data_IF_158652118408
#
_entry.id   IF_158652118408
#
_cell.length_a   1.000
_cell.length_b   1.000
_cell.length_c   1.000
_cell.angle_alpha   90.00
_cell.angle_beta   90.00
_cell.angle_gamma   90.00
#
_symmetry.space_group_name_H-M   'P 1'
#
loop_
_entity.id
_entity.type
_entity.pdbx_description
1 polymer ?
#
# COMPACT_ATOMS: atom_id res chain seq x y z
N UNK A 1 -30.80 24.68 -26.50
CA UNK A 1 -30.48 23.85 -24.69
C UNK A 1 -29.80 22.73 -24.72
N UNK A 2 -28.42 22.49 -24.30
CA UNK A 2 -27.89 21.39 -24.29
C UNK A 2 -28.29 21.02 -23.43
N UNK A 3 -28.68 19.94 -23.12
CA UNK A 3 -28.89 18.58 -21.74
C UNK A 3 -27.70 18.72 -21.32
N UNK A 4 -26.85 19.11 -20.50
CA UNK A 4 -25.74 19.01 -19.23
C UNK A 4 -26.65 17.82 -19.03
N UNK A 5 -24.79 16.70 -19.19
CA UNK A 5 -25.05 15.39 -18.83
C UNK A 5 -24.89 15.62 -17.59
N UNK A 6 -26.23 14.46 -16.71
CA UNK A 6 -26.17 14.69 -15.39
C UNK A 6 -25.01 14.21 -14.68
N UNK A 7 -24.16 13.14 -15.64
CA UNK A 7 -22.82 12.24 -15.64
C UNK A 7 -21.72 13.06 -14.94
N UNK A 8 -21.93 14.12 -16.32
CA UNK A 8 -20.22 14.55 -16.79
C UNK A 8 -20.46 15.88 -15.25
N UNK A 9 -21.33 17.12 -14.99
CA UNK A 9 -21.09 17.41 -13.80
C UNK A 9 -21.08 17.17 -12.28
N UNK A 10 -21.53 15.56 -12.09
CA UNK A 10 -21.45 14.66 -11.29
C UNK A 10 -19.92 14.05 -11.12
N UNK A 11 -19.27 14.02 -12.05
CA UNK A 11 -17.80 13.53 -12.20
C UNK A 11 -16.61 14.94 -11.90
N UNK A 12 -16.95 16.07 -12.40
CA UNK A 12 -16.49 17.35 -12.40
C UNK A 12 -16.36 17.79 -11.22
N UNK A 13 -18.06 17.77 -10.09
CA UNK A 13 -17.57 18.24 -9.29
C UNK A 13 -17.21 17.31 -8.20
N UNK A 14 -17.49 16.10 -8.28
CA UNK A 14 -16.59 15.08 -7.21
C UNK A 14 -15.32 15.26 -7.08
N UNK A 15 -14.74 15.85 -8.74
CA UNK A 15 -12.78 15.35 -8.74
C UNK A 15 -12.34 16.63 -8.46
N UNK A 16 -13.38 17.83 -8.85
CA UNK A 16 -13.12 19.19 -7.96
C UNK A 16 -13.07 19.26 -6.54
N UNK A 17 -13.61 18.65 -6.01
CA UNK A 17 -13.90 18.07 -4.65
C UNK A 17 -12.28 17.60 -4.03
N UNK A 18 -12.37 16.41 -5.00
CA UNK A 18 -10.76 15.28 -4.76
C UNK A 18 -9.79 16.55 -4.37
N UNK A 19 -9.53 17.36 -5.54
CA UNK A 19 -8.15 18.07 -5.76
C UNK A 19 -8.32 19.28 -4.43
N UNK A 20 -9.14 19.70 -3.93
CA UNK A 20 -9.56 21.08 -3.24
C UNK A 20 -9.24 20.06 -1.70
N UNK A 21 -9.61 19.57 -1.83
CA UNK A 21 -9.84 18.42 -0.43
C UNK A 21 -7.90 18.01 -0.01
N UNK A 22 -7.55 17.57 -1.11
CA UNK A 22 -5.71 16.92 -1.32
C UNK A 22 -4.76 18.20 -1.02
N UNK A 23 -5.44 19.33 -1.19
CA UNK A 23 -4.45 20.63 -1.38
C UNK A 23 -3.07 20.78 -1.92
N UNK A 24 -3.69 20.36 -3.58
CA UNK A 24 -2.90 19.87 -4.34
C UNK A 24 -2.55 21.46 -5.05
N UNK A 25 -3.38 22.90 -4.03
CA UNK A 25 -2.55 23.86 -4.68
C UNK A 25 -3.67 24.85 -4.32
N UNK A 26 -3.70 26.47 -4.99
CA UNK A 26 -4.40 27.60 -4.66
C UNK A 26 -5.74 27.00 -5.26
N UNK A 27 -6.90 28.26 -5.39
CA UNK A 27 -8.06 27.64 -6.72
C UNK A 27 -8.03 27.71 -7.80
N UNK A 28 -6.52 28.82 -7.86
CA UNK A 28 -6.38 29.01 -9.37
C UNK A 28 -5.45 27.96 -9.97
N UNK A 29 -4.38 26.69 -8.92
CA UNK A 29 -4.20 25.38 -9.42
C UNK A 29 -5.02 24.81 -10.03
N UNK A 30 -6.14 24.72 -8.82
CA UNK A 30 -7.21 24.00 -9.35
C UNK A 30 -7.88 23.98 -10.46
N UNK A 31 -8.09 25.17 -10.63
CA UNK A 31 -8.97 25.43 -11.88
C UNK A 31 -8.51 25.47 -13.37
N UNK A 32 -6.95 25.37 -13.26
CA UNK A 32 -6.44 24.94 -14.05
C UNK A 32 -5.98 23.58 -14.64
N UNK A 33 -5.78 22.91 -13.54
CA UNK A 33 -6.18 21.55 -13.68
C UNK A 33 -7.51 20.63 -14.56
N UNK A 34 -8.24 21.44 -13.80
CA UNK A 34 -9.61 21.23 -14.09
C UNK A 34 -9.68 21.56 -15.93
N UNK A 35 -9.41 22.68 -16.23
CA UNK A 35 -9.32 22.82 -17.89
C UNK A 35 -8.34 21.93 -18.51
N UNK A 36 -7.31 21.79 -18.38
CA UNK A 36 -6.14 20.96 -18.85
C UNK A 36 -7.30 19.34 -18.59
N UNK A 37 -7.67 18.95 -18.08
CA UNK A 37 -8.25 17.56 -17.74
C UNK A 37 -9.68 17.27 -18.42
N UNK A 38 -10.36 18.64 -18.46
CA UNK A 38 -11.61 18.48 -19.66
C UNK A 38 -11.47 18.89 -21.18
N UNK A 39 -10.15 19.48 -21.23
CA UNK A 39 -10.37 20.17 -22.69
C UNK A 39 -9.03 19.92 -23.45
N UNK A 40 -7.70 20.30 -22.86
CA UNK A 40 -6.55 19.88 -23.21
C UNK A 40 -6.08 18.28 -23.36
N UNK A 41 -6.14 17.90 -22.85
CA UNK A 41 -6.13 16.76 -22.12
C UNK A 41 -6.74 15.43 -23.37
N UNK A 42 -7.82 15.39 -23.31
CA UNK A 42 -8.81 14.68 -24.42
C UNK A 42 -8.76 14.91 -25.69
N UNK A 43 -8.11 16.01 -26.32
CA UNK A 43 -7.72 16.43 -27.19
C UNK A 43 -6.58 15.84 -27.64
N UNK A 44 -5.59 16.02 -26.86
CA UNK A 44 -4.01 15.78 -27.20
C UNK A 44 -3.98 14.14 -27.04
N UNK A 45 -4.50 12.94 -26.35
CA UNK A 45 -4.65 11.86 -26.20
C UNK A 45 -5.51 11.29 -27.79
N UNK A 46 -6.54 11.97 -27.85
CA UNK A 46 -7.30 11.56 -29.27
C UNK A 46 -6.30 11.96 -30.59
N UNK A 47 -5.23 12.91 -30.49
CA UNK A 47 -5.04 12.92 -31.91
C UNK A 47 -3.77 12.20 -31.59
N UNK A 48 -2.91 11.71 -30.70
CA UNK A 48 -1.73 10.85 -30.43
C UNK A 48 -1.40 9.69 -29.96
N UNK A 49 -3.18 9.27 -28.94
CA UNK A 49 -2.64 8.16 -28.46
C UNK A 49 -3.50 6.94 -29.01
N UNK A 50 -5.25 7.66 -28.22
CA UNK A 50 -6.22 6.83 -28.60
C UNK A 50 -7.69 7.71 -29.35
N UNK A 51 -7.95 7.85 -30.70
CA UNK A 51 -8.33 8.55 -31.98
C UNK A 51 -10.32 7.93 -31.27
N UNK A 52 -10.74 7.13 -30.24
CA UNK A 52 -11.97 7.36 -30.13
C UNK A 52 -12.38 7.81 -28.66
N UNK A 53 -10.71 8.10 -27.53
CA UNK A 53 -11.13 8.93 -26.80
C UNK A 53 -12.00 9.95 -26.71
N UNK A 54 -12.90 10.06 -25.63
CA UNK A 54 -13.72 11.21 -25.47
C UNK A 54 -13.92 12.17 -24.78
N UNK A 55 -13.73 11.59 -23.28
CA UNK A 55 -13.97 12.67 -22.39
C UNK A 55 -12.80 11.87 -21.17
N UNK A 56 -12.24 12.29 -20.25
CA UNK A 56 -11.41 11.64 -18.65
C UNK A 56 -12.32 11.03 -17.90
N UNK A 57 -13.90 11.62 -18.21
CA UNK A 57 -14.85 11.11 -17.13
C UNK A 57 -15.45 9.60 -17.79
N UNK A 58 -15.09 9.21 -19.21
CA UNK A 58 -15.48 7.85 -19.12
C UNK A 58 -14.46 7.08 -18.99
N UNK A 59 -13.17 7.27 -18.35
CA UNK A 59 -12.33 6.58 -18.00
C UNK A 59 -12.37 6.41 -16.55
N UNK A 60 -13.15 4.66 -16.39
CA UNK A 60 -13.08 4.17 -14.72
C UNK A 60 -11.90 3.41 -14.56
N UNK A 61 -11.35 2.83 -15.80
CA UNK A 61 -10.17 1.90 -15.40
C UNK A 61 -8.78 2.67 -15.44
N UNK A 62 -8.22 2.68 -14.48
CA UNK A 62 -6.51 3.22 -13.68
C UNK A 62 -5.51 2.74 -14.63
N UNK A 63 -5.35 1.09 -15.18
CA UNK A 63 -4.71 0.67 -15.83
C UNK A 63 -4.93 1.39 -17.75
N UNK A 64 -5.83 2.06 -17.74
CA UNK A 64 -6.02 2.68 -19.17
C UNK A 64 -5.26 3.64 -18.64
N UNK A 65 -5.46 4.27 -18.12
CA UNK A 65 -4.74 5.77 -17.67
C UNK A 65 -3.36 5.77 -17.46
N UNK A 66 -2.45 4.41 -16.44
CA UNK A 66 -1.55 3.85 -16.89
C UNK A 66 -0.82 3.58 -18.27
N UNK A 67 -1.48 3.33 -19.14
CA UNK A 67 -1.07 2.54 -20.81
C UNK A 67 -0.91 4.42 -21.36
N UNK A 68 -1.90 5.48 -21.30
CA UNK A 68 -1.99 6.44 -21.28
C UNK A 68 -0.66 7.43 -21.15
N UNK A 69 -0.04 7.25 -20.06
CA UNK A 69 0.80 7.88 -19.43
C UNK A 69 2.21 7.24 -19.43
N UNK A 70 2.32 5.85 -19.82
CA UNK A 70 3.65 5.37 -20.41
C UNK A 70 3.67 5.72 -22.25
N UNK A 71 2.59 5.91 -22.95
CA UNK A 71 2.80 6.01 -24.59
C UNK A 71 3.14 7.62 -24.34
N UNK A 72 2.79 8.62 -23.56
CA UNK A 72 3.47 10.16 -23.92
C UNK A 72 5.11 10.02 -22.94
N UNK A 73 4.95 8.97 -22.00
CA UNK A 73 6.79 9.12 -21.53
C UNK A 73 7.23 8.24 -21.89
N UNK A 74 7.13 6.95 -22.91
CA UNK A 74 7.88 6.71 -23.52
C UNK A 74 8.17 6.79 -25.49
N UNK A 75 7.28 7.84 -25.62
CA UNK A 75 7.53 8.67 -27.00
C UNK A 75 8.14 10.25 -26.85
N UNK A 76 9.30 10.29 -27.29
CA UNK A 76 10.13 11.28 -26.54
C UNK A 76 9.90 12.61 -27.50
N UNK A 77 8.65 12.87 -28.40
CA UNK A 77 7.95 14.01 -28.91
C UNK A 77 7.04 14.18 -27.82
N UNK A 78 6.08 13.35 -27.70
CA UNK A 78 4.87 13.51 -26.81
C UNK A 78 5.54 14.11 -25.38
N UNK A 79 6.72 13.27 -24.68
CA UNK A 79 7.14 13.48 -23.40
C UNK A 79 7.39 15.04 -23.64
N UNK A 80 8.54 15.49 -24.64
CA UNK A 80 8.79 16.72 -24.87
C UNK A 80 7.50 18.09 -24.70
N UNK A 81 6.58 17.58 -25.47
CA UNK A 81 4.80 18.28 -25.54
C UNK A 81 4.70 18.93 -23.62
N UNK A 82 4.73 16.93 -23.36
CA UNK A 82 4.06 17.43 -22.23
C UNK A 82 4.91 18.36 -21.19
N UNK A 83 6.42 17.70 -21.15
CA UNK A 83 7.50 18.53 -20.51
C UNK A 83 7.48 20.34 -20.59
N UNK A 84 6.37 20.65 -21.64
CA UNK A 84 6.84 22.19 -22.39
C UNK A 84 5.81 23.11 -21.79
N UNK A 85 4.36 22.14 -21.35
CA UNK A 85 3.34 23.14 -20.74
C UNK A 85 3.85 24.22 -19.43
N UNK A 86 2.97 25.15 -19.68
CA UNK A 86 3.43 26.15 -18.61
C UNK A 86 2.73 26.28 -17.42
N UNK A 87 1.36 25.35 -17.46
CA UNK A 87 1.16 25.13 -15.70
C UNK A 87 1.12 23.96 -15.18
N UNK A 88 0.17 22.83 -16.25
CA UNK A 88 0.16 21.44 -15.53
C UNK A 88 0.45 20.85 -16.90
N UNK A 89 1.26 19.85 -16.70
CA UNK A 89 1.48 18.46 -17.36
C UNK A 89 0.41 17.21 -17.70
N UNK A 90 -0.10 17.26 -18.76
CA UNK A 90 -0.91 16.01 -19.15
C UNK A 90 -0.84 14.83 -18.58
N UNK A 91 0.54 14.29 -18.11
CA UNK A 91 1.29 12.86 -17.18
C UNK A 91 0.52 14.14 -15.47
N UNK A 92 0.15 14.97 -15.06
CA UNK A 92 0.56 15.09 -13.87
C UNK A 92 -1.18 15.60 -13.59
N UNK A 93 -2.29 15.35 -14.41
CA UNK A 93 -3.45 15.19 -14.56
C UNK A 93 -4.17 13.84 -14.69
N UNK A 94 -2.91 13.03 -15.65
CA UNK A 94 -3.39 11.54 -15.18
C UNK A 94 -3.37 11.10 -14.18
N UNK A 95 -2.33 11.67 -13.44
CA UNK A 95 -1.83 11.04 -11.92
C UNK A 95 -2.38 11.01 -10.71
N UNK A 96 -3.21 12.45 -10.89
CA UNK A 96 -4.59 12.96 -10.32
C UNK A 96 -5.37 12.25 -10.15
N UNK A 97 -6.02 12.05 -11.86
CA UNK A 97 -7.19 11.44 -12.04
C UNK A 97 -7.16 10.12 -11.49
N UNK A 98 -6.41 9.19 -11.79
CA UNK A 98 -6.10 8.02 -11.48
C UNK A 98 -6.14 7.89 -9.79
N UNK A 99 -5.44 8.63 -9.38
CA UNK A 99 -6.03 9.20 -7.61
C UNK A 99 -7.32 8.99 -7.55
N UNK A 100 -8.27 10.03 -7.95
CA UNK A 100 -9.47 10.32 -7.64
C UNK A 100 -10.22 8.96 -8.11
N UNK A 101 -10.15 8.09 -9.11
CA UNK A 101 -10.82 6.86 -9.39
C UNK A 101 -10.58 6.29 -7.90
N UNK A 102 -9.54 6.32 -7.26
CA UNK A 102 -9.17 5.16 -6.33
C UNK A 102 -9.73 5.79 -4.40
N UNK A 103 -10.59 7.31 -4.89
CA UNK A 103 -10.67 7.98 -3.58
C UNK A 103 -12.62 7.89 -3.30
N UNK A 104 -12.53 8.09 -2.14
CA UNK A 104 -13.67 7.92 -1.45
C UNK A 104 -14.53 9.19 -2.30
N UNK A 105 -14.11 10.47 -3.02
CA UNK A 105 -14.91 11.10 -3.74
C UNK A 105 -15.03 10.38 -4.84
N UNK A 106 -14.81 9.86 -5.23
CA UNK A 106 -15.54 8.68 -6.84
C UNK A 106 -16.70 8.61 -6.81
N UNK A 107 -17.57 9.21 -8.14
CA UNK A 107 -19.07 8.36 -7.76
C UNK A 107 -19.57 7.45 -8.07
N UNK A 108 -18.81 6.80 -8.62
CA UNK A 108 -18.96 5.25 -9.15
C UNK A 108 -18.68 3.80 -8.33
N UNK A 109 -18.05 4.10 -7.68
CA UNK A 109 -17.71 3.44 -6.14
C UNK A 109 -16.79 2.16 -6.71
N UNK A 110 -15.54 2.34 -7.02
CA UNK A 110 -14.38 0.75 -7.07
C UNK A 110 -13.41 1.87 -5.96
N UNK A 111 -13.52 2.08 -5.27
CA UNK A 111 -12.92 2.18 -4.08
C UNK A 111 -12.76 0.66 -3.43
N UNK A 112 -12.25 -0.25 -4.01
CA UNK A 112 -11.80 -1.01 -3.09
C UNK A 112 -11.62 -0.64 -1.80
N UNK A 113 -12.86 -0.60 -0.66
CA UNK A 113 -12.37 0.04 0.47
C UNK A 113 -11.17 -0.42 1.37
N UNK A 114 -10.10 0.02 1.38
CA UNK A 114 -9.04 -0.30 2.47
C UNK A 114 -9.23 -0.85 3.43
N UNK A 115 -9.65 -2.44 3.39
CA UNK A 115 -10.37 -3.08 4.87
C UNK A 115 -9.97 -2.25 6.15
N UNK A 116 -11.30 -1.65 6.44
CA UNK A 116 -11.08 -0.41 7.37
C UNK A 116 -9.85 -1.49 8.77
N UNK A 117 -9.02 -1.01 9.26
CA UNK A 117 -8.25 -1.26 10.24
C UNK A 117 -9.06 -1.11 11.69
N UNK A 118 -9.37 -2.19 12.17
CA UNK A 118 -9.96 -1.69 13.69
C UNK A 118 -9.14 -0.64 14.36
N UNK A 119 -10.17 0.79 14.89
CA UNK A 119 -9.88 1.25 15.21
C UNK A 119 -9.59 2.77 14.54
N UNK A 120 -10.20 3.12 13.28
CA UNK A 120 -10.42 3.85 12.30
C UNK A 120 -12.03 4.34 12.35
N UNK A 121 -12.76 3.79 12.82
CA UNK A 121 -13.99 4.05 12.92
C UNK A 121 -13.95 4.22 14.62
N UNK A 122 -13.99 5.30 15.15
CA UNK A 122 -15.30 5.77 15.99
C UNK A 122 -15.65 7.18 15.52
N UNK A 123 -17.18 7.31 15.94
CA UNK A 123 -17.76 8.26 16.35
C UNK A 123 -17.04 7.92 18.49
N UNK A 124 -16.14 8.41 17.77
CA UNK A 124 -15.26 9.23 19.09
C UNK A 124 -15.36 10.16 19.14
N UNK A 125 -16.33 10.95 19.73
CA UNK A 125 -16.19 11.88 20.87
C UNK A 125 -14.94 12.34 21.71
N UNK A 126 -14.03 12.20 20.81
CA UNK A 126 -12.51 12.26 21.73
C UNK A 126 -12.67 13.84 22.14
N UNK A 127 -12.32 14.13 23.27
CA UNK A 127 -11.98 15.29 24.14
C UNK A 127 -11.12 16.34 23.35
N UNK A 128 -11.19 17.67 22.35
CA UNK A 128 -10.38 18.27 22.36
C UNK A 128 -9.78 19.23 22.55
N UNK A 129 -8.92 19.16 23.83
CA UNK A 129 -8.01 19.74 24.54
C UNK A 129 -6.54 19.09 24.18
N UNK A 130 -6.01 19.32 23.21
CA UNK A 130 -4.82 19.68 22.80
C UNK A 130 -4.21 21.01 23.19
N UNK A 131 -3.68 20.76 23.79
CA UNK A 131 -2.48 22.43 24.63
C UNK A 131 -2.15 22.55 23.05
N UNK A 132 -2.39 23.94 22.55
CA UNK A 132 -1.20 24.33 21.22
C UNK A 132 0.43 24.95 22.30
N UNK A 133 1.05 24.00 22.46
CA UNK A 133 2.12 24.59 22.79
C UNK A 133 2.77 24.69 21.17
N UNK A 134 3.16 25.83 20.73
CA UNK A 134 3.93 26.18 19.20
C UNK A 134 5.07 24.88 19.28
N UNK A 135 5.71 24.13 18.90
CA UNK A 135 6.52 23.67 18.13
C UNK A 135 7.41 24.56 17.18
N UNK A 136 8.11 25.45 17.11
CA UNK A 136 8.91 25.75 16.12
C UNK A 136 9.83 24.62 15.57
N UNK A 137 9.36 24.55 14.05
CA UNK A 137 10.56 23.65 13.43
C UNK A 137 11.62 23.83 13.53
N UNK A 138 12.99 23.12 14.21
CA UNK A 138 14.40 23.00 14.57
C UNK A 138 14.61 22.48 13.29
N UNK A 139 15.26 23.29 12.24
CA UNK A 139 15.86 22.39 10.93
C UNK A 139 16.76 21.63 11.40
N UNK A 140 16.36 20.14 11.71
CA UNK A 140 17.33 19.13 11.86
C UNK A 140 17.64 18.50 10.04
N UNK A 141 18.70 18.77 10.28
CA UNK A 141 19.62 18.53 8.37
C UNK A 141 19.23 16.42 8.63
N UNK A 142 18.35 16.53 8.35
CA UNK A 142 17.96 14.72 8.29
C UNK A 142 19.16 14.21 7.13
N UNK A 143 19.87 13.60 7.52
CA UNK A 143 21.07 12.82 6.48
C UNK A 143 20.22 11.38 6.55
N UNK A 144 20.57 10.51 5.36
CA UNK A 144 20.07 9.10 5.35
C UNK A 144 21.12 8.74 4.49
N UNK A 145 21.20 7.47 4.30
CA UNK A 145 22.50 6.81 3.45
C UNK A 145 23.94 6.41 4.56
N UNK A 146 24.06 6.78 5.43
CA UNK A 146 25.08 6.90 6.30
C UNK A 146 25.76 5.08 5.35
N UNK A 147 26.66 4.82 5.66
CA UNK A 147 27.20 3.38 5.75
C UNK A 147 27.35 2.60 7.03
N UNK A 148 26.38 2.02 7.25
CA UNK A 148 26.36 1.38 9.21
C UNK A 148 26.89 0.09 8.61
N UNK A 149 28.59 -0.46 9.23
CA UNK A 149 28.92 -1.57 9.17
C UNK A 149 28.95 -2.40 9.95
N UNK A 150 27.42 -3.33 9.74
CA UNK A 150 27.54 -4.09 10.72
C UNK A 150 28.46 -5.33 11.21
N UNK A 151 29.20 -4.63 12.13
CA UNK A 151 30.20 -5.54 12.83
C UNK A 151 29.40 -7.01 13.51
N UNK A 152 29.80 -7.92 13.16
CA UNK A 152 29.68 -8.99 13.08
C UNK A 152 28.08 -9.58 13.49
N UNK A 153 26.78 -9.78 12.83
CA UNK A 153 26.49 -10.86 12.92
C UNK A 153 26.87 -12.49 12.64
N UNK A 154 26.92 -13.10 13.62
CA UNK A 154 27.09 -14.49 13.73
C UNK A 154 25.89 -15.05 12.91
N UNK A 155 26.10 -15.52 12.02
CA UNK A 155 25.30 -16.03 11.16
C UNK A 155 24.92 -17.55 11.36
N UNK A 156 24.15 -17.69 11.96
CA UNK A 156 23.70 -19.32 12.70
C UNK A 156 23.04 -20.31 10.94
N UNK A 157 23.91 -20.93 10.39
CA UNK A 157 23.32 -21.57 9.30
C UNK A 157 21.64 -22.40 9.37
N UNK A 158 21.09 -21.31 8.62
CA UNK A 158 19.28 -21.80 9.23
C UNK A 158 18.87 -22.93 7.96
N UNK A 159 18.75 -24.31 8.15
CA UNK A 159 18.36 -25.34 7.78
C UNK A 159 17.33 -24.91 6.65
N UNK A 160 17.79 -25.12 5.15
CA UNK A 160 16.74 -24.92 3.92
C UNK A 160 15.27 -25.63 4.25
N UNK A 161 15.94 -27.27 4.65
CA UNK A 161 14.79 -28.21 4.82
C UNK A 161 14.07 -27.97 6.12
N UNK A 162 14.36 -27.58 7.12
CA UNK A 162 13.66 -26.92 8.36
C UNK A 162 12.88 -26.12 7.81
N UNK A 163 12.60 -25.14 7.20
CA UNK A 163 11.73 -24.11 6.88
C UNK A 163 11.09 -24.73 5.70
N UNK A 164 11.37 -25.31 5.10
CA UNK A 164 10.33 -26.46 4.12
C UNK A 164 9.59 -27.13 4.58
N UNK A 165 10.14 -28.02 5.81
CA UNK A 165 9.13 -28.82 6.45
C UNK A 165 8.07 -27.93 7.36
N UNK A 166 8.47 -27.09 7.97
CA UNK A 166 7.89 -26.22 8.54
C UNK A 166 6.75 -25.64 7.52
N UNK A 167 6.57 -25.11 6.43
CA UNK A 167 6.32 -24.52 5.48
C UNK A 167 5.13 -25.55 5.31
N UNK A 168 5.30 -27.02 4.82
CA UNK A 168 4.47 -28.25 4.19
C UNK A 168 3.55 -28.56 5.49
N UNK A 169 4.22 -28.82 6.71
CA UNK A 169 3.23 -29.32 7.41
C UNK A 169 2.10 -28.36 7.76
N UNK A 170 2.25 -26.73 8.11
CA UNK A 170 0.92 -25.79 8.33
C UNK A 170 0.53 -25.53 7.08
N UNK A 171 0.66 -26.03 5.73
CA UNK A 171 0.36 -26.11 4.50
C UNK A 171 -1.09 -27.38 4.84
N UNK A 172 -0.85 -28.22 5.49
CA UNK A 172 -1.42 -29.79 5.38
C UNK A 172 -2.09 -29.37 6.58
N UNK A 173 -2.19 -28.34 7.50
CA UNK A 173 -2.85 -28.16 8.38
C UNK A 173 -3.97 -27.08 8.03
N UNK A 174 -3.78 -25.99 7.40
CA UNK A 174 -4.76 -24.93 6.98
C UNK A 174 -4.90 -25.35 4.93
N UNK A 175 -5.51 -26.25 4.99
CA UNK A 175 -6.28 -26.88 3.63
C UNK A 175 -5.25 -26.43 2.11
N UNK A 176 -3.71 -26.33 2.50
CA UNK A 176 -2.91 -26.26 1.09
C UNK A 176 -2.49 -24.57 1.67
N UNK A 177 -2.71 -23.96 2.22
CA UNK A 177 -2.66 -22.38 2.46
C UNK A 177 -1.29 -21.91 3.53
N UNK A 178 -1.21 -21.47 3.60
CA UNK A 178 0.20 -20.93 4.39
C UNK A 178 -0.37 -19.93 5.14
N UNK A 179 -0.26 -19.57 6.07
CA UNK A 179 -1.12 -18.55 6.83
C UNK A 179 -0.54 -18.33 7.85
N UNK A 180 -0.56 -17.04 8.46
CA UNK A 180 0.36 -15.94 9.39
C UNK A 180 -0.70 -17.24 11.02
N UNK A 181 0.32 -17.33 11.34
CA UNK A 181 -0.34 -18.19 12.87
C UNK A 181 -0.67 -17.35 13.86
N UNK A 182 -0.19 -16.04 13.75
CA UNK A 182 -0.42 -15.04 14.85
C UNK A 182 -2.31 -14.55 14.43
N UNK A 183 -2.19 -13.91 13.30
CA UNK A 183 -3.45 -12.87 12.64
C UNK A 183 -4.02 -13.51 11.40
N UNK A 184 -4.10 -14.72 10.83
CA UNK A 184 -4.94 -15.64 10.07
C UNK A 184 -4.36 -15.26 8.63
N UNK A 185 -3.42 -14.18 8.24
CA UNK A 185 -3.11 -13.24 6.95
C UNK A 185 -2.02 -14.33 5.75
N UNK A 186 -2.84 -14.71 4.82
CA UNK A 186 -2.25 -15.09 3.64
C UNK A 186 -1.96 -14.74 2.45
N UNK A 187 -0.76 -14.47 2.00
CA UNK A 187 -0.20 -13.42 1.17
C UNK A 187 -0.72 -14.31 -0.05
N UNK A 188 -1.02 -15.19 -0.53
CA UNK A 188 -1.36 -15.74 -1.64
C UNK A 188 -2.70 -14.98 -2.32
N UNK A 189 -3.70 -15.03 -1.59
CA UNK A 189 -4.79 -14.45 -1.35
C UNK A 189 -5.07 -12.89 -1.38
N UNK A 190 -3.97 -12.42 -0.13
CA UNK A 190 -3.71 -10.73 -0.82
C UNK A 190 -3.01 -9.96 -1.94
N UNK A 191 -2.19 -10.47 -2.62
CA UNK A 191 -1.70 -10.57 -3.38
C UNK A 191 -0.81 -11.72 -4.74
N UNK A 192 -2.06 -12.65 -5.36
CA UNK A 192 -1.93 -13.30 -6.31
C UNK A 192 -0.61 -13.51 -7.31
N UNK A 193 -0.32 -14.68 -7.10
CA UNK A 193 1.12 -14.63 -7.89
C UNK A 193 2.39 -13.66 -7.62
N UNK A 194 2.01 -13.01 -6.70
CA UNK A 194 3.45 -12.88 -6.19
C UNK A 194 3.63 -13.07 -4.44
N UNK A 195 2.53 -13.28 -4.06
CA UNK A 195 2.76 -13.66 -2.75
C UNK A 195 2.36 -15.53 -2.11
N UNK A 196 2.84 -16.27 -3.09
CA UNK A 196 3.17 -17.49 -3.26
C UNK A 196 4.07 -18.27 -2.30
N UNK A 197 3.88 -18.80 -1.72
CA UNK A 197 5.19 -19.26 -0.83
C UNK A 197 5.49 -18.29 0.20
N UNK A 198 4.80 -17.20 0.26
CA UNK A 198 5.76 -16.02 0.92
C UNK A 198 5.42 -15.66 2.46
N UNK A 199 6.31 -16.14 3.32
CA UNK A 199 5.99 -15.99 4.70
C UNK A 199 7.37 -16.52 5.25
N UNK A 200 7.17 -15.48 6.55
CA UNK A 200 8.45 -15.64 7.14
C UNK A 200 8.20 -16.88 8.54
N UNK A 201 9.39 -17.68 8.28
CA UNK A 201 9.46 -18.63 9.50
C UNK A 201 10.04 -18.31 10.47
N UNK A 202 9.66 -18.08 12.09
CA UNK A 202 9.95 -17.48 12.78
C UNK A 202 9.92 -18.78 13.63
N UNK A 203 11.08 -18.29 14.33
CA UNK A 203 11.63 -19.43 15.39
C UNK A 203 11.38 -19.01 16.99
N UNK A 204 10.06 -20.09 17.53
CA UNK A 204 9.52 -19.85 18.50
C UNK A 204 10.78 -19.76 19.61
N UNK A 205 11.43 -20.03 19.66
CA UNK A 205 12.89 -19.92 20.72
C UNK A 205 14.19 -19.70 20.08
N UNK A 206 14.67 -18.44 19.74
CA UNK A 206 15.67 -17.79 19.64
C UNK A 206 16.85 -18.77 19.38
N UNK A 207 17.65 -19.05 18.20
CA UNK A 207 18.84 -19.94 18.62
C UNK A 207 19.83 -19.11 19.44
N UNK A 208 19.91 -17.76 19.32
CA UNK A 208 20.83 -17.22 20.26
C UNK A 208 20.96 -17.30 21.85
N UNK A 209 19.70 -18.19 22.08
CA UNK A 209 19.15 -18.50 23.86
C UNK A 209 19.29 -20.07 24.22
N UNK A 210 20.03 -20.43 23.45
CA UNK A 210 20.25 -21.81 23.14
C UNK A 210 21.40 -22.78 22.59
N UNK A 211 22.63 -22.50 23.23
CA UNK A 211 23.95 -22.64 22.87
C UNK A 211 24.40 -23.97 22.54
N UNK A 212 24.71 -23.57 21.65
CA UNK A 212 25.62 -25.24 20.55
C UNK A 212 24.70 -25.88 19.47
N UNK A 213 25.08 -26.91 18.81
CA UNK A 213 24.02 -27.39 17.57
C UNK A 213 23.22 -28.15 18.28
N UNK A 214 22.05 -27.28 17.73
CA UNK A 214 20.55 -28.35 17.98
C UNK A 214 19.75 -28.91 16.96
N UNK A 215 18.87 -30.09 17.15
CA UNK A 215 18.49 -30.54 16.54
C UNK A 215 17.19 -29.86 16.51
N UNK A 216 16.76 -29.11 15.56
CA UNK A 216 15.92 -28.44 15.27
C UNK A 216 14.52 -29.43 14.87
N UNK A 217 13.06 -29.26 16.00
CA UNK A 217 12.03 -29.78 15.19
C UNK A 217 10.82 -28.93 14.45
N UNK A 218 10.97 -28.61 13.01
CA UNK A 218 10.26 -27.99 12.23
C UNK A 218 8.74 -27.52 12.47
N UNK A 219 8.27 -28.98 13.34
CA UNK A 219 6.56 -28.52 13.65
C UNK A 219 6.52 -27.65 15.07
N UNK A 220 7.14 -27.88 15.84
CA UNK A 220 7.21 -26.96 17.06
C UNK A 220 8.09 -26.14 17.21
N UNK A 221 9.75 -26.13 16.83
CA UNK A 221 10.29 -24.97 16.79
C UNK A 221 10.22 -23.85 15.91
N UNK A 222 9.55 -23.94 15.00
CA UNK A 222 9.23 -23.00 14.07
C UNK A 222 7.43 -22.63 13.84
N UNK A 223 7.57 -21.41 13.42
CA UNK A 223 6.11 -21.07 13.50
C UNK A 223 5.76 -20.02 12.20
N UNK A 224 4.94 -20.03 11.09
CA UNK A 224 4.72 -19.28 10.33
C UNK A 224 4.05 -17.56 10.63
N UNK A 225 4.31 -16.34 10.42
CA UNK A 225 4.13 -15.37 10.43
C UNK A 225 3.78 -14.40 9.02
N UNK A 226 3.47 -13.26 9.22
CA UNK A 226 3.51 -12.35 8.02
C UNK A 226 4.38 -11.72 9.05
N UNK A 227 5.40 -10.34 7.82
CA UNK A 227 5.95 -9.66 7.63
C UNK A 227 5.53 -8.60 8.99
N UNK A 228 4.72 -7.84 9.31
CA UNK A 228 3.88 -7.58 10.60
C UNK A 228 4.23 -8.36 11.50
N UNK A 229 3.57 -9.26 11.48
CA UNK A 229 3.65 -10.19 13.23
C UNK A 229 4.86 -10.22 13.51
N UNK A 230 5.74 -10.76 12.38
CA UNK A 230 7.44 -10.87 12.97
C UNK A 230 8.50 -9.89 13.41
N UNK A 231 8.06 -8.68 12.36
CA UNK A 231 8.64 -7.60 13.15
C UNK A 231 8.59 -7.07 14.32
N UNK A 232 6.70 -7.45 14.99
CA UNK A 232 6.16 -7.12 15.79
C UNK A 232 6.56 -7.88 17.47
N UNK A 233 7.31 -9.18 16.96
CA UNK A 233 7.02 -9.95 17.90
C UNK A 233 9.10 -10.22 18.52
N UNK A 234 9.64 -9.60 17.47
CA UNK A 234 10.98 -8.59 17.73
C UNK A 234 10.74 -7.74 18.72
N UNK A 235 10.32 -6.86 18.30
CA UNK A 235 9.79 -5.40 18.63
C UNK A 235 9.99 -5.01 20.57
N UNK A 236 9.47 -6.19 21.46
CA UNK A 236 9.44 -6.12 22.69
C UNK A 236 10.45 -6.58 23.60
N UNK A 237 11.44 -7.44 22.71
CA UNK A 237 12.40 -8.30 23.36
C UNK A 237 13.82 -6.90 23.48
N UNK A 238 14.54 -7.27 24.12
CA UNK A 238 15.66 -6.59 24.29
C UNK A 238 16.63 -6.85 23.07
N UNK A 239 17.73 -7.24 22.63
CA UNK A 239 18.81 -7.06 21.64
C UNK A 239 18.55 -8.77 21.30
N UNK A 240 18.48 -9.43 21.17
CA UNK A 240 18.50 -10.96 20.97
C UNK A 240 17.08 -11.89 21.43
N UNK A 241 16.24 -11.14 22.01
CA UNK A 241 14.67 -12.13 22.53
C UNK A 241 13.77 -11.54 21.56
N UNK A 242 12.67 -12.39 21.90
CA UNK A 242 11.88 -12.15 20.96
C UNK A 242 10.11 -12.55 22.18
N UNK A 243 9.13 -11.96 21.65
CA UNK A 243 8.42 -12.49 22.94
C UNK A 243 7.73 -13.72 22.29
N UNK A 244 6.61 -14.53 22.87
CA UNK A 244 6.40 -15.84 22.67
C UNK A 244 5.17 -15.81 21.81
N UNK A 245 4.78 -16.46 20.78
CA UNK A 245 3.93 -16.66 20.19
C UNK A 245 2.02 -16.02 20.92
N UNK A 246 2.00 -16.63 21.66
CA UNK A 246 1.03 -16.66 22.48
C UNK A 246 0.69 -15.23 23.31
N UNK A 247 1.83 -14.62 23.63
CA UNK A 247 2.07 -13.15 23.85
C UNK A 247 1.54 -12.33 23.12
N UNK A 248 2.43 -12.29 21.58
CA UNK A 248 1.89 -11.74 20.75
C UNK A 248 0.22 -11.46 20.20
N UNK A 249 0.10 -12.91 20.34
CA UNK A 249 -1.36 -13.02 19.89
C UNK A 249 -2.62 -12.34 21.21
N UNK A 250 -2.20 -12.21 22.44
CA UNK A 250 -2.89 -11.84 23.77
C UNK A 250 -2.85 -9.96 22.75
N UNK A 251 -1.76 -9.52 22.49
CA UNK A 251 -1.53 -8.34 22.55
C UNK A 251 -2.21 -8.14 21.24
N UNK A 252 -2.20 -9.17 20.43
CA UNK A 252 -2.38 -8.59 18.73
C UNK A 252 -4.40 -7.83 19.14
N UNK A 253 -4.59 -6.96 18.55
CA UNK A 253 -5.80 -6.35 18.62
C UNK A 253 -6.30 -6.12 17.59
N UNK A 254 -5.85 -6.81 16.14
CA UNK A 254 -5.83 -5.91 14.85
C UNK A 254 -7.19 -7.55 14.54
N UNK A 255 -7.13 -7.27 13.06
CA UNK A 255 -8.22 -7.96 12.00
C UNK A 255 -8.07 -9.54 12.24
N UNK A 256 -8.62 -10.41 12.61
CA UNK A 256 -7.89 -11.74 12.41
C UNK A 256 -8.70 -11.89 10.91
N UNK A 257 -7.82 -12.80 10.67
CA UNK A 257 -8.32 -13.01 9.07
C UNK A 257 -8.82 -14.56 9.74
N UNK A 258 -10.06 -14.91 8.76
CA UNK A 258 -10.88 -16.13 9.12
C UNK A 258 -9.52 -17.39 8.17
N UNK A 259 -9.44 -18.86 8.79
CA UNK A 259 -8.99 -19.53 8.31
C UNK A 259 -9.91 -19.89 6.79
N UNK A 260 -8.88 -20.39 5.54
CA UNK A 260 -9.35 -20.42 4.73
C UNK A 260 -10.22 -22.24 4.95
N UNK A 261 -11.46 -22.44 4.66
CA UNK A 261 -12.33 -23.49 4.38
C UNK A 261 -11.79 -24.10 4.12
N UNK A 262 -12.26 -25.29 3.70
CA UNK A 262 -12.03 -26.82 3.17
C UNK A 262 -12.71 -26.03 1.67
#
# INVERSE_FOLDING_TARGET
>A
MEQIDITYQTFHDAFKRYLLKKNVGDDHRVAALLNVAEHDLPTFIRENVDNQFTSLYDVHDGGLLLTYQDHITTNAVLKAVDRNMDEISYTTVLTYYRRFLKSREYPDGNVAEPLPVPGENSNDQGDDNFDQSEITPGEKDLHEGAEVQLQHASRYERSREAVEECKAYYRSLHHGHLVCECCGFDFSIAYPGLGDDFIEIHHRHPVSQRGGDYQIDPKKDLVPLCSNCHSMIHRIGGPGDCMSLEDLKKRFKGKHYPMPAE
#
